data_IF_965690841353
#
_entry.id   IF_965690841353
#
_cell.length_a   1.000
_cell.length_b   1.000
_cell.length_c   1.000
_cell.angle_alpha   90.00
_cell.angle_beta   90.00
_cell.angle_gamma   90.00
#
_symmetry.space_group_name_H-M   'P 1'
#
loop_
_entity.id
_entity.type
_entity.pdbx_description
1 polymer ?
#
# COMPACT_ATOMS: atom_id res chain seq x y z
N UNK A 1 -20.47 25.26 48.56
CA UNK A 1 -21.16 24.49 48.36
C UNK A 1 -22.58 25.30 47.01
N UNK A 2 -21.99 25.13 45.78
CA UNK A 2 -20.68 25.29 45.00
C UNK A 2 -21.10 26.13 43.60
N UNK A 3 -20.29 26.55 43.35
CA UNK A 3 -20.12 27.78 41.89
C UNK A 3 -19.63 27.00 40.71
N UNK A 4 -20.69 26.81 39.79
CA UNK A 4 -20.36 26.31 38.53
C UNK A 4 -20.03 27.58 37.81
N UNK A 5 -18.79 27.58 37.86
CA UNK A 5 -17.85 28.46 37.05
C UNK A 5 -17.82 27.81 35.44
N UNK A 6 -18.80 28.20 34.57
CA UNK A 6 -18.17 28.12 33.10
C UNK A 6 -17.06 28.23 32.67
N UNK A 7 -15.73 27.72 32.11
CA UNK A 7 -14.78 28.07 31.85
C UNK A 7 -14.59 27.12 30.67
N UNK A 8 -14.72 28.72 30.03
CA UNK A 8 -14.28 29.11 29.03
C UNK A 8 -12.75 29.12 28.25
N UNK A 9 -12.21 27.65 27.97
CA UNK A 9 -10.83 27.74 27.54
C UNK A 9 -10.20 27.91 26.33
N UNK A 10 -10.22 28.57 26.11
CA UNK A 10 -9.23 29.09 24.90
C UNK A 10 -7.99 28.89 24.95
N UNK A 11 -7.83 28.09 24.00
CA UNK A 11 -6.63 27.24 23.26
C UNK A 11 -5.88 27.24 22.14
N UNK A 12 -5.43 28.49 21.66
CA UNK A 12 -4.90 28.44 20.28
C UNK A 12 -3.42 27.95 20.86
N UNK A 13 -3.61 26.05 20.01
CA UNK A 13 -2.33 25.49 20.08
C UNK A 13 -2.21 24.28 19.05
N UNK A 14 -1.09 24.30 18.07
CA UNK A 14 -1.06 23.56 16.65
C UNK A 14 -1.06 21.92 16.78
N UNK A 15 -2.39 21.84 17.25
CA UNK A 15 -2.45 19.87 17.11
C UNK A 15 -3.03 19.70 15.58
N UNK A 16 -2.09 19.35 14.77
CA UNK A 16 -2.75 18.50 13.58
C UNK A 16 -3.35 17.14 13.98
N UNK A 17 -3.53 17.01 15.23
CA UNK A 17 -3.98 15.73 15.44
C UNK A 17 -5.08 15.75 16.16
N UNK A 18 -6.60 15.55 15.11
CA UNK A 18 -7.60 15.55 15.93
C UNK A 18 -8.10 14.55 17.53
N UNK A 19 -9.16 15.20 18.30
CA UNK A 19 -9.00 14.94 19.72
C UNK A 19 -10.24 13.38 19.28
N UNK A 20 -10.08 12.74 20.64
CA UNK A 20 -10.79 11.62 20.83
C UNK A 20 -12.58 11.87 20.36
N UNK A 21 -13.35 12.79 21.06
CA UNK A 21 -14.37 13.08 20.53
C UNK A 21 -15.01 13.69 19.32
N UNK A 22 -14.08 14.54 18.44
CA UNK A 22 -13.87 14.97 16.78
C UNK A 22 -14.22 13.57 16.25
N UNK A 23 -13.10 13.09 16.53
CA UNK A 23 -13.09 11.40 15.68
C UNK A 23 -14.47 10.58 16.14
N UNK A 24 -14.73 10.31 17.55
CA UNK A 24 -15.93 9.17 17.80
C UNK A 24 -17.51 10.41 16.94
N UNK A 25 -17.10 11.96 16.71
CA UNK A 25 -18.72 12.31 16.29
C UNK A 25 -18.43 12.28 14.81
N UNK A 26 -17.10 12.18 14.28
CA UNK A 26 -16.84 11.90 12.48
C UNK A 26 -17.30 10.85 12.05
N UNK A 27 -16.43 9.57 12.92
CA UNK A 27 -17.15 8.25 12.59
C UNK A 27 -18.50 8.16 12.66
N UNK A 28 -19.24 8.52 13.68
CA UNK A 28 -20.76 8.28 14.11
C UNK A 28 -21.25 9.09 12.89
N UNK A 29 -21.04 10.50 12.65
CA UNK A 29 -22.04 10.97 11.36
C UNK A 29 -21.68 10.24 10.24
N UNK A 30 -20.37 10.02 9.63
CA UNK A 30 -20.47 8.99 8.67
C UNK A 30 -20.88 7.80 8.37
N UNK A 31 -20.97 6.84 9.58
CA UNK A 31 -21.85 5.67 10.00
C UNK A 31 -23.09 5.78 9.79
N UNK A 32 -23.84 7.00 10.25
CA UNK A 32 -25.48 6.70 11.29
C UNK A 32 -25.63 8.49 9.69
N UNK A 33 -25.40 8.84 9.48
CA UNK A 33 -26.08 9.67 8.59
C UNK A 33 -25.80 9.34 6.90
N UNK A 34 -24.83 8.39 6.65
CA UNK A 34 -24.20 8.57 4.97
C UNK A 34 -24.44 7.15 4.95
N UNK A 35 -24.25 6.44 3.85
CA UNK A 35 -23.97 4.88 3.33
C UNK A 35 -22.72 4.77 2.48
N UNK A 36 -21.70 5.32 2.96
CA UNK A 36 -20.12 5.45 2.76
C UNK A 36 -19.97 3.88 3.09
N UNK A 37 -19.32 3.37 2.24
CA UNK A 37 -18.51 1.98 2.33
C UNK A 37 -17.07 2.22 2.65
N UNK A 38 -16.64 3.01 2.19
CA UNK A 38 -14.96 3.19 2.71
C UNK A 38 -14.55 4.89 2.95
N UNK A 39 -14.03 5.02 3.53
CA UNK A 39 -13.39 6.67 4.01
C UNK A 39 -12.47 6.35 4.41
N UNK A 40 -11.80 7.47 4.25
CA UNK A 40 -9.54 7.55 4.38
C UNK A 40 -9.80 9.31 4.51
N UNK A 41 -8.80 9.41 5.94
CA UNK A 41 -8.88 11.06 6.12
C UNK A 41 -7.32 10.66 7.01
N UNK A 42 -6.71 11.93 6.33
CA UNK A 42 -5.30 12.13 6.28
C UNK A 42 -4.92 13.77 7.04
N UNK A 43 -4.91 14.08 7.98
CA UNK A 43 -4.43 15.18 8.89
C UNK A 43 -3.54 15.23 9.16
N UNK A 44 -2.16 16.15 8.82
CA UNK A 44 -0.97 15.99 9.33
C UNK A 44 0.10 14.77 9.69
N UNK A 45 0.30 13.96 10.96
CA UNK A 45 0.48 12.59 11.25
C UNK A 45 -0.42 11.60 11.46
N UNK A 46 -2.06 12.17 11.67
CA UNK A 46 -2.97 11.20 11.96
C UNK A 46 -3.86 10.77 10.55
N UNK A 47 -4.02 9.12 10.59
CA UNK A 47 -4.34 8.85 9.76
C UNK A 47 -5.77 8.12 10.12
N UNK A 48 -6.85 8.14 9.43
CA UNK A 48 -7.67 7.31 9.88
C UNK A 48 -8.30 6.78 8.11
N UNK A 49 -8.58 5.03 8.53
CA UNK A 49 -9.35 4.47 7.31
C UNK A 49 -10.62 3.77 7.95
N UNK A 50 -11.78 3.58 7.18
CA UNK A 50 -12.68 2.99 7.95
C UNK A 50 -13.68 2.76 6.64
N UNK A 51 -13.70 1.30 6.81
CA UNK A 51 -14.88 0.48 6.16
C UNK A 51 -16.04 -0.58 6.84
N UNK A 52 -17.26 -0.50 5.63
CA UNK A 52 -18.27 -0.90 6.01
C UNK A 52 -19.05 -1.89 5.16
N UNK A 53 -19.48 -2.68 5.75
CA UNK A 53 -19.79 -3.55 5.06
C UNK A 53 -21.52 -3.23 5.04
N UNK A 54 -21.87 -2.73 4.07
CA UNK A 54 -23.30 -2.49 3.47
C UNK A 54 -24.06 -3.66 3.01
N UNK A 55 -23.38 -4.84 2.55
CA UNK A 55 -24.21 -6.06 2.58
C UNK A 55 -25.20 -6.44 3.17
N UNK A 56 -26.22 -5.91 3.36
CA UNK A 56 -27.66 -6.28 4.78
C UNK A 56 -27.90 -7.90 3.65
N UNK A 57 -27.42 -9.23 3.94
CA UNK A 57 -27.88 -10.34 3.09
C UNK A 57 -28.52 -10.56 3.89
N UNK A 58 -29.75 -10.24 3.29
CA UNK A 58 -31.30 -11.23 3.74
C UNK A 58 -31.41 -12.44 3.86
N UNK A 59 -31.29 -13.46 5.03
CA UNK A 59 -31.49 -15.02 4.98
C UNK A 59 -32.74 -15.24 4.24
N UNK A 60 -32.64 -15.94 3.24
CA UNK A 60 -33.86 -16.69 2.75
C UNK A 60 -34.25 -17.48 3.83
N UNK A 61 -35.92 -17.19 4.12
CA UNK A 61 -36.11 -18.49 4.87
C UNK A 61 -36.74 -19.77 4.36
N UNK A 62 -36.03 -21.19 5.08
CA UNK A 62 -36.02 -22.42 4.27
C UNK A 62 -37.66 -22.50 4.14
N UNK A 63 -37.47 -22.79 2.49
CA UNK A 63 -39.29 -23.22 2.42
C UNK A 63 -39.31 -24.74 2.69
N UNK A 64 -40.73 -25.26 3.58
CA UNK A 64 -41.16 -26.29 3.61
C UNK A 64 -41.11 -27.33 2.45
N UNK A 65 -39.88 -28.47 1.81
CA UNK A 65 -40.12 -29.49 0.63
C UNK A 65 -40.77 -30.25 1.26
N UNK A 66 -41.56 -30.82 1.18
CA UNK A 66 -43.12 -31.99 0.89
C UNK A 66 -41.98 -33.21 0.79
N UNK A 67 -42.47 -34.29 1.69
CA UNK A 67 -41.82 -35.56 1.77
C UNK A 67 -41.54 -36.35 0.17
N UNK A 68 -40.74 -37.33 -0.62
CA UNK A 68 -40.83 -38.00 -1.54
C UNK A 68 -41.73 -39.25 -0.48
N UNK A 69 -42.92 -39.80 -1.73
CA UNK A 69 -43.28 -41.27 -1.40
C UNK A 69 -42.04 -42.49 -1.45
N UNK A 70 -42.45 -43.12 -0.98
CA UNK A 70 -41.89 -44.72 -1.30
C UNK A 70 -42.17 -45.30 -2.62
N UNK A 71 -41.14 -46.26 -3.58
CA UNK A 71 -41.20 -47.41 -4.80
C UNK A 71 -41.88 -48.64 -3.97
N UNK A 72 -42.58 -49.23 -5.06
CA UNK A 72 -42.65 -50.94 -4.67
C UNK A 72 -41.23 -51.68 -5.09
N UNK A 73 -42.17 -52.68 -4.28
CA UNK A 73 -40.73 -53.84 -4.47
C UNK A 73 -40.69 -55.30 -5.10
N UNK A 74 -39.21 -55.48 -5.88
CA UNK A 74 -38.95 -57.24 -6.33
C UNK A 74 -39.66 -57.87 -7.58
N UNK A 75 -39.00 -58.98 -8.19
CA UNK A 75 -38.09 -59.62 -7.62
C UNK A 75 -36.76 -59.65 -8.21
N UNK A 76 -36.40 -60.30 -7.68
CA UNK A 76 -34.24 -60.39 -8.61
C UNK A 76 -34.55 -62.57 -8.36
N UNK A 77 -33.44 -63.32 -8.94
CA UNK A 77 -31.67 -63.28 -9.08
C UNK A 77 -31.59 -63.32 -10.18
N UNK A 78 -30.13 -64.00 -11.23
CA UNK A 78 -28.80 -64.18 -10.09
C UNK A 78 -27.64 -64.83 -10.96
N UNK A 79 -26.43 -65.14 -11.23
CA UNK A 79 -25.38 -64.56 -10.38
C UNK A 79 -24.23 -64.00 -11.06
N UNK A 80 -23.11 -63.89 -10.52
CA UNK A 80 -21.94 -64.47 -10.46
C UNK A 80 -20.93 -63.57 -10.67
N UNK A 81 -19.27 -63.45 -9.60
CA UNK A 81 -18.06 -63.50 -9.44
C UNK A 81 -17.12 -62.38 -9.64
N UNK A 82 -16.38 -62.07 -9.01
CA UNK A 82 -15.25 -61.38 -8.96
C UNK A 82 -15.25 -59.57 -8.42
N UNK A 83 -15.36 -58.81 -7.24
CA UNK A 83 -13.98 -59.13 -6.32
C UNK A 83 -13.05 -58.12 -6.34
N UNK A 84 -12.68 -57.46 -5.50
CA UNK A 84 -11.31 -56.66 -4.91
C UNK A 84 -11.21 -55.14 -4.93
N UNK A 85 -12.08 -54.43 -4.05
CA UNK A 85 -11.49 -53.40 -3.04
C UNK A 85 -10.29 -52.82 -3.45
N UNK A 86 -10.34 -51.23 -3.62
CA UNK A 86 -9.62 -50.26 -3.41
C UNK A 86 -10.18 -49.66 -2.51
N UNK A 87 -9.77 -49.26 -1.30
CA UNK A 87 -9.59 -48.66 0.21
C UNK A 87 -9.11 -47.50 -0.02
N UNK A 88 -9.73 -46.05 0.18
CA UNK A 88 -9.04 -45.20 0.82
C UNK A 88 -8.50 -44.97 2.07
N UNK A 89 -7.13 -44.34 2.39
CA UNK A 89 -6.95 -43.02 2.87
C UNK A 89 -5.90 -42.18 2.25
N UNK A 90 -6.03 -41.10 2.56
CA UNK A 90 -5.98 -39.42 3.05
C UNK A 90 -4.22 -38.99 3.11
N UNK A 91 -3.88 -38.03 2.85
CA UNK A 91 -2.47 -36.89 3.58
C UNK A 91 -1.66 -36.73 3.08
N UNK A 92 -1.43 -35.13 3.30
CA UNK A 92 -0.10 -34.45 3.24
C UNK A 92 0.35 -34.65 2.09
N UNK A 93 0.39 -34.13 1.03
CA UNK A 93 1.64 -33.29 0.33
C UNK A 93 1.67 -31.55 0.63
N UNK A 94 2.25 -30.89 1.01
CA UNK A 94 2.55 -29.87 1.88
C UNK A 94 2.95 -29.24 0.02
N UNK A 95 2.14 -28.62 -0.22
CA UNK A 95 2.73 -27.16 -0.99
C UNK A 95 3.16 -26.08 -0.05
N UNK A 96 4.38 -25.34 0.26
CA UNK A 96 4.35 -23.83 0.67
C UNK A 96 3.83 -23.01 -0.32
N UNK A 97 2.66 -23.02 0.02
CA UNK A 97 2.41 -21.49 -0.50
C UNK A 97 3.03 -20.48 -0.19
N UNK A 98 4.09 -19.38 -0.84
CA UNK A 98 4.76 -18.65 -0.52
C UNK A 98 3.99 -17.23 -0.71
N UNK A 99 3.00 -17.28 0.37
CA UNK A 99 2.46 -15.97 1.23
C UNK A 99 3.07 -14.81 1.14
N UNK A 100 3.04 -13.61 0.02
CA UNK A 100 3.38 -12.78 0.22
C UNK A 100 2.68 -11.79 1.15
N UNK A 101 3.09 -12.19 2.29
CA UNK A 101 3.01 -11.48 3.38
C UNK A 101 3.68 -10.41 3.36
N UNK A 102 3.31 -9.07 2.66
CA UNK A 102 4.29 -7.94 2.58
C UNK A 102 3.69 -7.50 4.33
N UNK A 103 4.79 -7.94 4.99
CA UNK A 103 5.67 -7.46 6.54
C UNK A 103 5.68 -6.29 5.84
N UNK A 104 5.36 -5.08 6.58
CA UNK A 104 5.20 -3.48 5.99
C UNK A 104 6.83 -3.61 7.09
N UNK A 105 7.77 -2.66 6.88
CA UNK A 105 8.86 -2.96 7.44
C UNK A 105 8.78 -1.83 7.76
N UNK A 106 9.62 -1.81 9.15
CA UNK A 106 9.22 -0.89 10.35
C UNK A 106 9.82 0.61 9.82
N UNK A 107 9.36 1.48 9.53
CA UNK A 107 9.91 2.65 9.13
C UNK A 107 11.31 3.11 8.66
N UNK A 108 12.18 3.08 7.98
CA UNK A 108 13.25 3.83 7.72
C UNK A 108 13.24 5.65 8.02
N UNK A 109 12.08 5.90 8.19
CA UNK A 109 11.36 6.83 8.06
C UNK A 109 12.08 7.90 8.48
N UNK A 110 12.39 8.11 9.80
CA UNK A 110 13.05 8.74 11.08
C UNK A 110 13.97 9.98 10.52
N UNK A 111 15.33 9.41 9.84
CA UNK A 111 16.28 9.76 8.98
C UNK A 111 15.96 10.50 7.61
N UNK A 112 14.50 10.42 6.93
CA UNK A 112 13.87 10.91 5.41
C UNK A 112 13.15 12.25 6.08
N UNK A 113 11.99 11.91 6.72
CA UNK A 113 11.04 13.19 7.00
C UNK A 113 12.23 14.72 7.29
N UNK A 114 13.00 14.80 8.01
CA UNK A 114 13.63 15.57 8.32
C UNK A 114 14.45 16.20 7.51
N UNK A 115 15.06 15.18 6.37
CA UNK A 115 15.34 15.48 5.20
C UNK A 115 14.61 16.45 4.23
N UNK A 116 13.44 15.59 4.04
CA UNK A 116 12.21 16.17 3.14
C UNK A 116 11.70 17.22 3.60
N UNK A 117 11.77 17.77 4.66
CA UNK A 117 11.25 19.12 5.59
C UNK A 117 12.21 19.97 4.75
N UNK A 118 13.59 19.70 4.82
CA UNK A 118 14.68 20.62 4.55
C UNK A 118 14.85 20.45 2.92
N UNK A 119 14.74 19.60 2.29
CA UNK A 119 14.50 19.66 0.90
C UNK A 119 13.60 20.71 0.21
N UNK A 120 12.16 20.77 0.76
CA UNK A 120 11.17 21.65 0.46
C UNK A 120 11.37 23.18 0.93
N UNK A 121 12.76 23.64 2.19
CA UNK A 121 12.96 25.08 2.18
C UNK A 121 14.02 25.23 1.02
N UNK A 122 14.80 24.77 0.97
CA UNK A 122 15.99 24.38 0.02
C UNK A 122 15.11 24.60 -1.14
N UNK A 123 14.36 24.03 -2.00
CA UNK A 123 13.12 24.20 -3.09
C UNK A 123 13.89 22.84 -4.28
N UNK A 124 14.22 22.43 -3.35
CA UNK A 124 14.70 20.29 -4.39
C UNK A 124 13.62 19.83 -4.68
N UNK A 125 13.68 19.45 -5.97
CA UNK A 125 11.99 18.69 -6.62
C UNK A 125 12.48 17.10 -6.09
N UNK A 126 12.08 16.56 -5.42
CA UNK A 126 11.65 15.28 -4.60
C UNK A 126 10.76 14.55 -5.98
N UNK A 127 12.16 13.72 -6.49
CA UNK A 127 11.87 12.75 -7.25
C UNK A 127 10.90 11.29 -6.59
N UNK A 128 9.53 10.95 -6.94
CA UNK A 128 8.87 9.90 -6.26
C UNK A 128 8.49 8.91 -6.99
N UNK A 129 8.14 7.65 -6.44
CA UNK A 129 7.83 6.31 -7.16
C UNK A 129 6.48 6.47 -7.84
N UNK A 130 6.17 5.97 -8.90
CA UNK A 130 5.18 5.93 -10.01
C UNK A 130 4.58 4.67 -9.80
N UNK A 131 5.92 3.73 -8.60
CA UNK A 131 5.51 2.43 -9.06
C UNK A 131 5.24 1.83 -7.20
N UNK A 132 5.21 0.55 -7.32
CA UNK A 132 5.20 -0.14 -6.45
C UNK A 132 6.25 -1.62 -6.21
N UNK A 133 7.64 -1.42 -5.64
CA UNK A 133 8.43 -2.64 -5.81
C UNK A 133 9.61 -2.60 -5.24
N UNK A 134 10.78 -2.82 -5.43
CA UNK A 134 12.16 -2.80 -4.41
C UNK A 134 12.90 -1.51 -6.01
N UNK A 135 13.96 -0.43 -5.03
CA UNK A 135 14.53 0.73 -5.59
C UNK A 135 15.86 -0.28 -5.98
N UNK A 136 16.27 -0.34 -7.23
CA UNK A 136 17.34 -0.53 -8.06
C UNK A 136 18.17 0.99 -8.89
N UNK A 137 19.53 0.73 -8.08
CA UNK A 137 20.30 1.96 -8.52
C UNK A 137 20.74 2.15 -10.20
N UNK A 138 21.02 0.65 -10.20
CA UNK A 138 21.34 0.02 -11.66
C UNK A 138 20.88 -0.70 -12.08
N UNK A 139 20.61 -1.34 -13.29
CA UNK A 139 20.08 -2.24 -14.25
C UNK A 139 20.40 -4.11 -14.56
N UNK A 140 20.10 -4.75 -14.41
CA UNK A 140 20.52 -6.26 -14.37
C UNK A 140 20.70 -6.47 -16.01
N UNK A 141 21.94 -6.39 -16.81
CA UNK A 141 22.06 -6.90 -17.79
C UNK A 141 22.96 -8.16 -18.20
N UNK A 142 22.23 -8.87 -19.08
CA UNK A 142 22.61 -10.65 -19.11
C UNK A 142 23.21 -11.02 -17.61
N UNK A 143 22.32 -10.68 -16.64
CA UNK A 143 22.91 -11.08 -15.34
C UNK A 143 23.92 -11.17 -14.29
N UNK A 144 24.35 -9.74 -14.83
CA UNK A 144 25.66 -8.75 -14.21
C UNK A 144 24.69 -7.51 -13.95
N UNK A 145 25.14 -6.98 -12.45
CA UNK A 145 24.46 -5.73 -12.81
C UNK A 145 25.36 -4.60 -13.66
N UNK A 146 24.93 -3.42 -14.11
CA UNK A 146 25.08 -2.13 -15.00
C UNK A 146 25.78 -1.35 -13.89
N UNK A 147 26.95 -0.57 -14.09
CA UNK A 147 26.86 0.47 -13.38
C UNK A 147 26.10 1.44 -12.95
N UNK A 148 25.59 2.25 -11.30
CA UNK A 148 24.90 3.12 -11.11
C UNK A 148 24.41 4.07 -12.44
N UNK A 149 23.18 4.69 -12.57
CA UNK A 149 22.46 5.46 -13.63
C UNK A 149 22.96 6.69 -13.19
N UNK A 150 22.25 7.05 -11.98
CA UNK A 150 22.97 8.62 -11.14
C UNK A 150 24.07 8.16 -9.99
N UNK A 151 24.73 9.25 -9.58
CA UNK A 151 25.81 9.57 -8.18
C UNK A 151 24.73 10.74 -7.57
N UNK A 152 24.72 10.74 -6.19
CA UNK A 152 25.27 11.87 -6.03
C UNK A 152 25.64 12.71 -6.25
N UNK A 153 25.72 14.45 -6.38
CA UNK A 153 26.40 15.53 -7.16
C UNK A 153 27.23 15.17 -8.44
N UNK A 154 25.75 14.35 -9.51
CA UNK A 154 25.87 14.12 -11.05
C UNK A 154 24.93 15.50 -11.29
N UNK A 155 25.43 15.92 -12.26
CA UNK A 155 24.12 16.69 -13.56
C UNK A 155 23.63 15.73 -14.03
N UNK A 156 22.32 16.04 -14.28
CA UNK A 156 21.06 15.03 -15.01
C UNK A 156 20.15 15.75 -15.63
N UNK A 157 19.46 15.31 -17.05
CA UNK A 157 18.91 16.03 -17.63
C UNK A 157 17.39 15.37 -17.27
N UNK A 158 16.44 16.40 -18.22
CA UNK A 158 15.20 15.76 -18.16
C UNK A 158 15.31 14.46 -18.96
N UNK A 159 14.30 13.65 -18.58
CA UNK A 159 14.37 12.18 -19.29
C UNK A 159 15.41 11.26 -19.33
N UNK A 160 16.58 12.25 -17.96
CA UNK A 160 17.26 10.58 -18.38
C UNK A 160 17.00 9.48 -16.98
N UNK A 161 17.49 8.16 -17.06
CA UNK A 161 17.03 7.09 -16.54
C UNK A 161 18.40 7.47 -14.76
N UNK A 162 17.29 7.67 -13.97
CA UNK A 162 18.41 7.84 -12.72
C UNK A 162 18.27 6.61 -11.83
N UNK A 163 17.64 5.63 -12.02
CA UNK A 163 16.95 4.37 -10.93
C UNK A 163 15.70 3.76 -11.88
N UNK A 164 15.99 2.17 -11.21
CA UNK A 164 15.09 1.29 -11.98
C UNK A 164 14.43 1.09 -10.31
N UNK A 165 13.26 0.99 -10.24
CA UNK A 165 11.61 0.03 -9.77
C UNK A 165 11.34 -1.35 -10.49
N UNK A 166 12.78 -2.64 -9.39
CA UNK A 166 12.08 -3.74 -10.05
C UNK A 166 10.45 -4.54 -9.45
N UNK A 167 10.13 -4.50 -10.24
CA UNK A 167 8.58 -5.30 -9.94
C UNK A 167 8.15 -6.76 -10.87
N UNK A 168 7.50 -7.54 -10.28
CA UNK A 168 7.58 -9.12 -10.62
C UNK A 168 9.05 -9.40 -11.51
N UNK A 169 9.45 -8.80 -10.90
CA UNK A 169 10.83 -9.58 -12.22
C UNK A 169 11.38 -8.63 -13.16
N UNK A 170 10.85 -7.68 -13.30
CA UNK A 170 10.80 -6.65 -14.36
C UNK A 170 11.31 -5.39 -13.97
N UNK A 171 12.76 -4.91 -14.19
CA UNK A 171 13.06 -3.56 -13.91
C UNK A 171 12.93 -3.07 -14.79
N UNK A 172 12.19 -0.96 -13.94
CA UNK A 172 11.33 -0.18 -15.25
C UNK A 172 12.08 0.78 -14.40
N UNK A 173 12.75 1.35 -15.49
CA UNK A 173 13.19 2.64 -15.34
C UNK A 173 12.50 3.80 -14.88
N UNK A 174 13.35 4.33 -13.96
CA UNK A 174 12.27 6.03 -13.37
C UNK A 174 13.40 6.68 -14.00
N UNK A 175 12.79 8.18 -14.76
CA UNK A 175 13.57 8.85 -15.30
C UNK A 175 13.33 10.43 -14.76
N UNK A 176 13.93 11.16 -15.04
CA UNK A 176 14.07 13.05 -14.50
C UNK A 176 13.04 13.93 -15.00
N UNK A 177 12.05 14.26 -14.65
CA UNK A 177 11.40 15.33 -15.02
C UNK A 177 11.66 16.83 -15.24
N UNK A 178 13.18 16.95 -14.54
CA UNK A 178 13.28 17.92 -14.62
C UNK A 178 15.10 17.84 -14.92
N UNK A 179 15.86 18.93 -15.54
CA UNK A 179 17.26 18.75 -15.89
C UNK A 179 18.07 19.24 -14.30
N UNK A 180 18.73 19.56 -13.75
CA UNK A 180 19.45 19.27 -12.04
C UNK A 180 20.50 18.92 -12.03
N UNK A 181 20.86 18.88 -10.80
CA UNK A 181 22.01 18.09 -9.86
C UNK A 181 21.59 17.28 -8.77
N UNK A 182 21.68 15.57 -8.96
CA UNK A 182 21.11 15.05 -8.28
C UNK A 182 22.27 15.29 -6.39
N UNK A 183 21.24 15.89 -5.54
CA UNK A 183 22.30 15.99 -4.17
C UNK A 183 21.58 14.71 -2.87
N UNK A 184 20.54 14.06 -3.22
CA UNK A 184 21.06 12.99 -2.44
C UNK A 184 19.96 11.88 -3.25
N UNK A 185 20.40 10.64 -2.63
CA UNK A 185 19.91 9.34 -3.05
C UNK A 185 19.42 9.05 -1.61
N UNK A 186 17.75 8.75 -1.64
CA UNK A 186 16.69 8.14 -0.32
C UNK A 186 16.68 7.19 -0.31
N UNK A 187 17.07 6.16 -0.70
CA UNK A 187 16.98 4.92 -0.84
C UNK A 187 18.20 4.18 -1.35
N UNK A 188 18.57 2.53 0.15
CA UNK A 188 19.41 1.78 -0.51
C UNK A 188 18.97 0.68 -1.76
N UNK A 189 19.88 -0.26 -2.43
CA UNK A 189 19.52 -0.74 -2.97
C UNK A 189 19.28 -2.04 -2.54
N UNK A 190 17.69 -2.33 -2.93
CA UNK A 190 16.90 -3.52 -2.68
C UNK A 190 15.99 -2.97 -1.35
N UNK A 191 15.96 -1.48 -1.21
CA UNK A 191 14.69 -0.93 -0.66
C UNK A 191 13.58 -1.13 -0.81
N UNK A 192 12.36 -1.58 -0.50
CA UNK A 192 10.93 -1.56 -0.70
C UNK A 192 10.36 -0.29 -0.71
N UNK A 193 9.76 -0.04 -1.92
CA UNK A 193 9.57 1.39 -2.08
C UNK A 193 7.66 1.20 -2.65
N UNK A 194 6.89 1.97 -1.89
CA UNK A 194 5.51 2.27 -1.91
C UNK A 194 5.66 3.25 -3.28
N UNK A 195 3.81 3.70 -3.81
CA UNK A 195 3.82 4.73 -4.87
C UNK A 195 3.74 5.82 -3.89
N UNK A 196 4.20 6.96 -4.82
CA UNK A 196 4.61 8.22 -4.43
C UNK A 196 5.67 8.60 -2.82
N UNK A 197 6.50 6.99 -2.62
CA UNK A 197 7.55 7.23 -2.20
C UNK A 197 8.99 8.08 -2.43
N UNK A 198 9.49 8.86 -1.73
CA UNK A 198 10.94 9.64 -2.15
C UNK A 198 11.98 8.45 -2.04
N UNK A 199 12.46 9.27 -3.13
CA UNK A 199 13.15 8.11 -4.20
C UNK A 199 14.73 8.86 -4.35
N UNK A 200 15.00 10.02 -4.73
CA UNK A 200 16.03 10.92 -4.93
C UNK A 200 15.52 12.14 -4.53
N UNK A 201 16.28 13.30 -4.32
CA UNK A 201 16.49 14.71 -4.30
C UNK A 201 16.96 15.36 -5.23
N UNK A 202 16.88 16.49 -6.10
CA UNK A 202 17.24 17.02 -7.18
C UNK A 202 17.25 18.38 -7.31
N UNK A 203 18.15 19.20 -7.30
CA UNK A 203 18.26 20.83 -7.44
C UNK A 203 18.23 21.07 -9.07
N UNK A 204 16.52 21.34 -8.84
CA UNK A 204 16.48 22.04 -10.50
C UNK A 204 17.44 23.35 -11.08
N UNK A 205 18.03 23.11 -12.23
CA UNK A 205 18.51 23.87 -12.92
C UNK A 205 17.57 24.53 -14.18
N UNK A 206 17.36 25.58 -14.30
CA UNK A 206 16.68 25.81 -15.59
C UNK A 206 17.53 26.50 -16.74
N UNK A 207 17.59 26.29 -17.75
CA UNK A 207 19.01 26.59 -19.09
C UNK A 207 18.41 27.11 -19.76
N UNK A 208 17.73 28.67 -19.46
CA UNK A 208 17.12 29.93 -19.86
C UNK A 208 17.44 31.39 -19.27
N UNK A 209 17.27 30.96 -18.17
CA UNK A 209 17.44 32.10 -17.15
C UNK A 209 18.68 32.80 -16.62
N UNK A 210 19.19 33.67 -17.80
CA UNK A 210 20.43 34.74 -17.39
C UNK A 210 20.26 35.36 -16.51
N UNK A 211 21.04 35.27 -15.43
CA UNK A 211 20.92 35.85 -14.49
C UNK A 211 21.46 37.30 -15.32
N UNK A 212 19.97 38.31 -14.49
CA UNK A 212 19.99 39.84 -14.81
C UNK A 212 21.36 40.44 -13.88
N UNK A 213 22.21 41.28 -13.57
CA UNK A 213 23.22 41.79 -13.43
C UNK A 213 22.64 43.17 -12.91
#
# INVERSE_FOLDING_TARGET
MDSIKQTKSSGLTSQLIPNSSEIEFLVTEVCNATSIAEFELKVGGFWLYLTRNLTQKSKPSPVPTLAPLPPDPAPAPDPLTADKTIKAPELNGSVSSTSFAISKPAPFSGGIQSFLDKAVDEGLMILQSPRVGFFRRSRTIKGKRAPPSCKEKQIVKEGQVLCYIEQLGGELPIESDVSGEVIKILREDGDPVGYGDALIAILPSFPGIKKLQ
#
